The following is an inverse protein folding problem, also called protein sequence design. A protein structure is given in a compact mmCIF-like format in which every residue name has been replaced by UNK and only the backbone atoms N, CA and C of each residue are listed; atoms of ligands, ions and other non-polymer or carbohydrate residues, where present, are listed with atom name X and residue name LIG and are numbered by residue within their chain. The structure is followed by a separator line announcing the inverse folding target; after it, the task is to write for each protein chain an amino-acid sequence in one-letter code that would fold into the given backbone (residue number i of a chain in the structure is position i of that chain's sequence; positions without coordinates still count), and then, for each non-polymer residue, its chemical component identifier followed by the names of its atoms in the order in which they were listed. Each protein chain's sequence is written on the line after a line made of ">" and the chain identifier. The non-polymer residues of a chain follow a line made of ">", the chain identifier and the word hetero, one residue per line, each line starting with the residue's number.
data_IF_616844575031
#
_entry.id   IF_616844575031
#
_cell.length_a   1.000
_cell.length_b   1.000
_cell.length_c   1.000
_cell.angle_alpha   90.00
_cell.angle_beta   90.00
_cell.angle_gamma   90.00
#
_symmetry.space_group_name_H-M   'P 1'
#
loop_
_entity.id
_entity.type
_entity.pdbx_description
1 polymer ?
#
# COMPACT_ATOMS: atom_id res chain seq x y z
N UNK A 1 -10.96 -24.94 -17.26
CA UNK A 1 -10.38 -24.61 -15.59
C UNK A 1 -9.69 -23.29 -16.17
N UNK A 2 -10.15 -22.12 -15.54
CA UNK A 2 -9.89 -20.99 -15.09
C UNK A 2 -8.40 -20.45 -14.60
N UNK A 3 -7.04 -20.62 -14.56
CA UNK A 3 -6.19 -20.65 -13.75
C UNK A 3 -5.92 -19.04 -12.73
N UNK A 4 -5.82 -19.71 -11.82
CA UNK A 4 -5.53 -18.18 -10.47
C UNK A 4 -4.63 -18.07 -10.21
N UNK A 5 -3.86 -16.52 -10.19
CA UNK A 5 -2.43 -16.46 -10.00
C UNK A 5 -3.01 -15.62 -8.93
N UNK A 6 -1.66 -15.71 -8.18
CA UNK A 6 -1.58 -15.41 -6.86
C UNK A 6 -0.40 -14.90 -6.26
N UNK A 7 0.13 -13.57 -6.01
CA UNK A 7 0.92 -13.00 -5.07
C UNK A 7 0.61 -12.35 -4.33
N UNK A 8 2.47 -12.68 -3.00
CA UNK A 8 1.83 -11.95 -1.67
C UNK A 8 3.49 -11.47 -1.62
N UNK A 9 3.03 -10.18 -0.42
CA UNK A 9 4.66 -8.92 -0.45
C UNK A 9 4.01 -8.43 0.74
N UNK A 10 4.87 -8.06 1.63
CA UNK A 10 5.23 -7.58 2.78
C UNK A 10 5.95 -6.72 2.59
N UNK A 11 5.09 -5.56 3.38
CA UNK A 11 5.65 -3.73 3.50
C UNK A 11 5.57 -3.27 4.49
N UNK A 12 6.94 -2.56 4.87
CA UNK A 12 7.18 -2.01 6.42
C UNK A 12 6.45 -0.34 6.79
N UNK A 13 5.64 -0.26 7.60
CA UNK A 13 5.52 1.27 7.93
C UNK A 13 6.85 1.70 8.62
N UNK A 14 6.55 3.35 7.92
CA UNK A 14 7.64 4.19 7.81
C UNK A 14 7.03 5.70 8.93
N UNK A 15 8.57 6.04 9.55
CA UNK A 15 8.69 7.33 10.40
C UNK A 15 9.09 8.11 9.71
N UNK A 16 8.43 9.71 9.37
CA UNK A 16 8.79 10.36 9.01
C UNK A 16 9.46 11.48 9.80
N UNK A 17 11.06 11.86 9.67
CA UNK A 17 12.01 13.15 10.22
C UNK A 17 11.72 13.93 9.69
N UNK A 18 12.04 14.49 8.25
CA UNK A 18 11.33 15.25 7.62
C UNK A 18 9.41 15.28 7.50
N UNK A 19 9.02 15.95 7.72
CA UNK A 19 7.56 15.89 7.73
C UNK A 19 7.10 16.04 6.15
N UNK A 20 5.99 15.32 5.51
CA UNK A 20 4.97 15.65 4.77
C UNK A 20 4.06 16.20 5.31
N UNK A 21 3.90 17.71 4.73
CA UNK A 21 2.58 18.17 5.63
C UNK A 21 2.36 19.11 4.62
N UNK A 22 1.18 19.71 4.45
CA UNK A 22 0.39 20.18 2.98
C UNK A 22 0.66 19.73 2.02
N UNK A 23 -0.85 19.81 0.84
CA UNK A 23 -1.19 19.37 -0.11
C UNK A 23 -1.18 20.72 -1.26
N UNK A 24 -0.29 20.47 -2.10
CA UNK A 24 -0.10 21.72 -3.33
C UNK A 24 -1.14 21.05 -4.41
N UNK A 25 -1.32 19.70 -5.16
CA UNK A 25 -2.23 19.31 -5.18
C UNK A 25 -2.95 17.62 -5.60
N UNK A 26 -3.95 17.91 -4.60
CA UNK A 26 -4.79 16.75 -4.03
C UNK A 26 -5.24 15.93 -5.04
N UNK A 27 -5.46 15.89 -6.40
CA UNK A 27 -5.95 14.97 -7.42
C UNK A 27 -4.89 14.13 -7.49
N UNK A 28 -3.35 14.76 -7.55
CA UNK A 28 -2.12 13.77 -8.08
C UNK A 28 -1.59 13.94 -6.64
N UNK A 29 -2.01 14.35 -5.29
CA UNK A 29 -1.12 14.02 -4.15
C UNK A 29 0.12 14.57 -3.75
N UNK A 30 0.42 15.83 -4.60
CA UNK A 30 1.71 15.91 -4.37
C UNK A 30 2.14 17.36 -3.24
N UNK A 31 2.89 16.99 -2.45
CA UNK A 31 3.78 17.53 -1.70
C UNK A 31 3.99 19.05 -1.97
N UNK A 32 3.59 20.02 -0.64
CA UNK A 32 4.56 20.99 -1.09
C UNK A 32 6.25 21.46 -0.82
N UNK A 33 6.71 20.01 -0.10
CA UNK A 33 7.54 19.87 0.52
C UNK A 33 8.56 18.31 0.48
N UNK A 34 9.52 18.38 -0.30
CA UNK A 34 9.89 17.05 0.23
C UNK A 34 9.94 16.32 1.85
N UNK A 35 10.09 15.12 1.76
CA UNK A 35 9.97 14.26 3.06
C UNK A 35 11.74 13.55 3.36
N UNK A 36 11.76 12.89 4.48
CA UNK A 36 12.76 11.68 4.51
C UNK A 36 12.28 11.05 5.51
N UNK A 37 11.91 9.56 5.48
CA UNK A 37 11.44 8.88 6.53
C UNK A 37 12.31 7.69 6.73
N UNK A 38 12.23 7.02 7.86
CA UNK A 38 12.90 5.97 7.97
C UNK A 38 12.03 4.70 8.11
N UNK A 39 12.33 3.22 7.89
CA UNK A 39 11.50 2.05 7.86
C UNK A 39 11.63 1.33 8.89
N UNK A 40 10.38 0.82 9.77
CA UNK A 40 10.19 0.17 11.20
C UNK A 40 10.44 -1.30 10.23
N UNK A 41 11.51 -1.95 11.35
CA UNK A 41 11.63 -3.85 10.87
C UNK A 41 10.49 -4.44 11.12
N UNK A 42 9.52 -4.16 12.12
CA UNK A 42 9.04 -5.40 12.53
C UNK A 42 7.52 -4.82 12.59
N UNK A 43 6.91 -3.01 11.90
CA UNK A 43 5.44 -2.79 11.70
C UNK A 43 5.24 -3.17 10.35
N UNK A 44 4.60 -4.39 10.45
CA UNK A 44 4.61 -4.58 8.68
C UNK A 44 3.08 -5.41 8.64
N UNK A 45 2.57 -5.08 6.97
CA UNK A 45 1.56 -5.39 6.60
C UNK A 45 1.68 -6.66 5.49
N UNK A 46 1.07 -7.57 5.40
CA UNK A 46 1.34 -8.79 4.66
C UNK A 46 -0.11 -8.47 3.78
N UNK A 47 0.61 -8.14 2.63
CA UNK A 47 -0.89 -8.46 1.43
C UNK A 47 -0.45 -9.64 0.52
N UNK A 48 -1.83 -10.50 0.15
CA UNK A 48 -1.60 -11.20 -1.26
C UNK A 48 -2.97 -10.53 -1.72
N UNK A 49 -2.67 -10.84 -3.38
CA UNK A 49 -3.39 -10.29 -4.32
C UNK A 49 -3.21 -11.87 -5.11
N UNK A 50 -4.84 -12.22 -5.26
CA UNK A 50 -4.94 -12.97 -6.01
C UNK A 50 -6.26 -12.65 -7.33
N UNK A 51 -5.68 -13.25 -8.60
CA UNK A 51 -6.21 -12.71 -10.12
C UNK A 51 -7.07 -13.91 -10.28
N UNK A 52 -8.57 -13.45 -9.65
CA UNK A 52 -9.23 -15.05 -9.94
C UNK A 52 -10.34 -14.50 -11.48
N UNK A 53 -10.27 -14.93 -12.67
CA UNK A 53 -11.08 -14.64 -13.14
C UNK A 53 -12.79 -14.82 -13.36
N UNK A 54 -12.89 -15.77 -12.28
CA UNK A 54 -14.04 -16.20 -11.68
C UNK A 54 -14.84 -14.70 -10.91
N UNK A 55 -14.64 -14.29 -10.48
CA UNK A 55 -14.90 -12.64 -9.65
C UNK A 55 -15.26 -12.25 -10.53
N UNK A 56 -16.84 -11.51 -10.24
CA UNK A 56 -17.35 -10.32 -10.69
C UNK A 56 -16.82 -9.23 -10.31
N UNK A 57 -16.16 -8.81 -9.51
CA UNK A 57 -15.85 -7.41 -9.39
C UNK A 57 -14.49 -7.70 -8.12
N UNK A 58 -14.16 -6.45 -8.47
CA UNK A 58 -12.50 -6.41 -7.25
C UNK A 58 -13.30 -6.47 -6.01
N UNK A 59 -12.81 -7.31 -4.99
CA UNK A 59 -13.07 -7.81 -3.39
C UNK A 59 -11.74 -7.15 -2.43
N UNK A 60 -11.96 -6.46 -1.17
CA UNK A 60 -10.70 -6.23 -0.71
C UNK A 60 -11.07 -6.60 0.87
N UNK A 61 -10.73 -7.02 1.40
CA UNK A 61 -10.63 -7.68 2.83
C UNK A 61 -9.53 -7.23 3.81
N UNK A 62 -9.99 -6.73 4.92
CA UNK A 62 -8.76 -6.28 5.89
C UNK A 62 -9.17 -7.24 7.22
N UNK A 63 -8.03 -7.36 7.68
CA UNK A 63 -7.79 -8.52 9.12
C UNK A 63 -7.00 -7.68 9.69
N UNK A 64 -7.16 -8.09 11.12
CA UNK A 64 -6.20 -7.34 12.03
C UNK A 64 -5.33 -8.53 12.45
#
# INVERSE_FOLDING_TARGET
>A
MSTTTSATAIAPANIAFIKYWGVQDAARTLPFNGSISLNLDTCLTTTSVTFDPDLPDDEVTITL
#
